data_IF_848797735051
#
_entry.id   IF_848797735051
#
_cell.length_a   1.000
_cell.length_b   1.000
_cell.length_c   1.000
_cell.angle_alpha   90.00
_cell.angle_beta   90.00
_cell.angle_gamma   90.00
#
_symmetry.space_group_name_H-M   'P 1'
#
loop_
_entity.id
_entity.type
_entity.pdbx_description
1 polymer ?
#
# COMPACT_ATOMS: atom_id res chain seq x y z
N UNK A 1 -25.99 7.79 2.90
CA UNK A 1 -25.71 8.63 1.53
C UNK A 1 -26.61 7.78 0.78
N UNK A 2 -26.23 6.63 -0.22
CA UNK A 2 -26.59 5.37 -1.10
C UNK A 2 -28.27 5.50 -0.71
N UNK A 3 -28.87 5.76 0.61
CA UNK A 3 -30.09 5.27 0.84
C UNK A 3 -31.01 7.05 0.92
N UNK A 4 -30.56 7.77 0.16
CA UNK A 4 -31.09 9.09 0.22
C UNK A 4 -31.37 9.94 1.04
N UNK A 5 -30.51 9.74 2.10
CA UNK A 5 -30.47 10.53 3.49
C UNK A 5 -29.08 10.54 3.71
N UNK A 6 -28.94 11.98 4.02
CA UNK A 6 -28.01 12.74 5.20
C UNK A 6 -27.72 11.50 6.69
N UNK A 7 -26.41 11.70 7.22
CA UNK A 7 -26.25 11.65 8.83
C UNK A 7 -27.33 11.73 9.61
N UNK A 8 -27.99 12.80 9.62
CA UNK A 8 -29.14 13.22 10.19
C UNK A 8 -30.55 12.83 10.11
N UNK A 9 -30.32 11.89 9.04
CA UNK A 9 -31.86 11.21 8.49
C UNK A 9 -32.45 12.29 7.67
N UNK A 10 -32.11 13.52 7.03
CA UNK A 10 -33.13 14.50 6.09
C UNK A 10 -32.83 13.87 4.76
N UNK A 11 -34.19 13.56 4.19
CA UNK A 11 -33.64 13.36 2.56
C UNK A 11 -33.32 14.01 2.03
N UNK A 12 -32.78 13.38 0.75
CA UNK A 12 -32.20 14.41 -0.41
C UNK A 12 -33.22 14.83 -1.30
N UNK A 13 -33.55 15.94 -1.36
CA UNK A 13 -34.22 16.49 -2.83
C UNK A 13 -34.33 15.76 -4.20
N UNK A 14 -33.47 15.25 -4.52
CA UNK A 14 -32.68 14.36 -5.61
C UNK A 14 -32.12 13.43 -5.70
N UNK A 15 -31.96 12.07 -6.14
CA UNK A 15 -31.68 11.04 -6.16
C UNK A 15 -29.73 11.45 -6.04
N UNK A 16 -29.06 10.65 -4.88
CA UNK A 16 -28.07 11.07 -5.42
C UNK A 16 -27.40 9.91 -5.91
N UNK A 17 -25.86 10.43 -6.76
CA UNK A 17 -25.60 9.19 -7.68
C UNK A 17 -24.26 8.22 -6.61
N UNK A 18 -24.80 6.60 -7.01
CA UNK A 18 -24.03 6.07 -5.99
C UNK A 18 -22.43 6.26 -5.69
N UNK A 19 -22.63 6.28 -4.31
CA UNK A 19 -20.98 6.67 -3.71
C UNK A 19 -20.38 5.42 -3.41
N UNK A 20 -19.48 5.23 -3.99
CA UNK A 20 -18.68 3.80 -3.43
C UNK A 20 -17.56 4.12 -2.34
N UNK A 21 -17.62 3.49 -1.21
CA UNK A 21 -16.84 4.02 0.21
C UNK A 21 -15.40 3.01 -0.03
N UNK A 22 -14.63 3.51 0.13
CA UNK A 22 -12.86 3.15 0.06
C UNK A 22 -12.74 3.07 1.48
N UNK A 23 -11.86 2.54 1.98
CA UNK A 23 -11.02 2.94 3.28
C UNK A 23 -9.27 2.47 3.07
N UNK A 24 -8.86 2.68 4.07
CA UNK A 24 -7.21 3.04 4.65
C UNK A 24 -6.98 2.16 5.54
N UNK A 25 -6.08 0.94 5.64
CA UNK A 25 -5.44 -0.29 6.56
C UNK A 25 -4.23 -0.01 6.57
N UNK A 26 -3.07 0.20 7.56
CA UNK A 26 -1.86 -0.09 7.67
C UNK A 26 -1.28 -1.51 7.53
N UNK A 27 -0.36 -1.24 6.83
CA UNK A 27 0.26 -2.85 6.39
C UNK A 27 0.67 -3.56 7.45
N UNK A 28 1.59 -2.98 8.36
CA UNK A 28 2.23 -3.34 9.31
C UNK A 28 1.48 -3.28 10.75
N UNK A 29 1.85 -4.05 11.90
CA UNK A 29 1.28 -3.92 13.23
C UNK A 29 2.29 -4.35 14.17
N UNK A 30 2.17 -4.25 15.01
CA UNK A 30 3.02 -4.92 16.12
C UNK A 30 2.41 -6.99 16.58
N UNK A 31 0.92 -6.87 16.38
CA UNK A 31 0.29 -7.69 16.58
C UNK A 31 -0.56 -7.98 15.16
N UNK A 32 0.03 -9.21 14.92
CA UNK A 32 -1.10 -9.52 13.24
C UNK A 32 -2.35 -10.13 13.27
N UNK A 33 -2.67 -10.35 14.52
CA UNK A 33 -4.38 -10.76 14.97
C UNK A 33 -5.06 -9.27 15.30
N UNK A 34 -4.50 -8.16 15.55
CA UNK A 34 -5.14 -7.09 15.56
C UNK A 34 -5.24 -6.65 14.59
N UNK A 35 -4.24 -6.79 13.28
CA UNK A 35 -4.31 -6.18 12.22
C UNK A 35 -5.21 -6.89 10.96
N UNK A 36 -5.52 -8.29 11.36
CA UNK A 36 -6.65 -8.96 10.38
C UNK A 36 -8.20 -9.05 11.23
N UNK A 37 -7.88 -8.21 12.68
CA UNK A 37 -9.17 -7.94 12.93
C UNK A 37 -9.68 -6.93 12.39
N UNK A 38 -8.70 -5.95 12.79
CA UNK A 38 -9.28 -4.44 11.92
C UNK A 38 -9.56 -4.39 10.65
N UNK A 39 -8.82 -4.89 9.48
CA UNK A 39 -9.32 -5.98 8.14
C UNK A 39 -10.48 -6.34 8.14
N UNK A 40 -11.03 -7.61 8.52
CA UNK A 40 -12.23 -7.95 8.63
C UNK A 40 -13.06 -6.74 9.01
N UNK A 41 -12.75 -5.84 10.21
CA UNK A 41 -14.64 -4.71 10.53
C UNK A 41 -14.32 -3.78 9.08
N UNK A 42 -13.16 -3.45 8.84
CA UNK A 42 -13.41 -3.09 7.46
C UNK A 42 -13.86 -3.14 6.27
N UNK A 43 -13.36 -4.27 5.61
CA UNK A 43 -14.50 -5.11 5.07
C UNK A 43 -15.65 -5.86 5.23
N UNK A 44 -16.21 -5.69 6.38
CA UNK A 44 -17.35 -6.07 6.42
C UNK A 44 -18.05 -4.86 6.82
N UNK A 45 -17.48 -3.53 6.74
CA UNK A 45 -18.30 -2.12 6.22
C UNK A 45 -18.80 -1.95 5.11
N UNK A 46 -18.51 -2.88 4.21
CA UNK A 46 -19.28 -2.66 2.96
C UNK A 46 -18.61 -1.65 1.97
N UNK A 47 -17.68 -1.55 2.20
CA UNK A 47 -16.64 -0.73 1.25
C UNK A 47 -16.18 -1.54 0.08
N UNK A 48 -15.83 -0.70 -0.93
CA UNK A 48 -15.59 -1.75 -2.25
C UNK A 48 -14.04 -1.61 -2.33
N UNK A 49 -13.25 -1.25 -1.89
CA UNK A 49 -11.81 -1.42 -2.04
C UNK A 49 -10.89 -0.74 -0.58
N UNK A 50 -9.52 -1.56 -0.29
CA UNK A 50 -9.04 -1.47 0.79
C UNK A 50 -7.89 -0.96 0.32
N UNK A 51 -7.24 0.31 0.76
CA UNK A 51 -5.60 0.49 0.19
C UNK A 51 -4.75 0.59 1.35
N UNK A 52 -3.94 0.15 1.13
CA UNK A 52 -2.75 -0.38 2.09
C UNK A 52 -1.70 1.02 2.56
N UNK A 53 -1.60 1.37 3.09
CA UNK A 53 -0.13 1.84 3.84
C UNK A 53 0.94 1.54 2.84
N UNK A 54 2.38 1.66 2.43
CA UNK A 54 3.63 1.23 1.61
C UNK A 54 3.50 -0.08 2.47
N UNK A 55 3.75 -0.92 1.53
CA UNK A 55 4.50 -2.48 1.36
C UNK A 55 5.73 -2.20 1.11
N UNK A 56 6.30 -3.21 1.58
CA UNK A 56 7.89 -3.34 1.34
C UNK A 56 8.62 -4.93 1.25
N UNK A 57 7.58 -5.79 1.39
CA UNK A 57 7.51 -7.13 1.61
C UNK A 57 6.58 -8.07 1.26
N UNK A 58 6.83 -8.90 -0.38
CA UNK A 58 5.84 -9.12 -0.56
C UNK A 58 5.37 -10.23 -0.08
N UNK A 59 5.59 -10.87 0.40
CA UNK A 59 4.90 -11.64 2.18
C UNK A 59 4.07 -10.62 2.68
N UNK A 60 3.93 -9.91 3.27
CA UNK A 60 3.06 -8.92 3.33
C UNK A 60 1.51 -8.70 2.48
N UNK A 61 2.00 -9.33 1.30
CA UNK A 61 0.78 -8.65 0.45
C UNK A 61 0.20 -9.72 0.78
N UNK A 62 0.97 -10.99 0.27
CA UNK A 62 0.06 -12.48 -0.17
C UNK A 62 -0.47 -12.89 1.08
N UNK A 63 -0.10 -12.21 2.57
CA UNK A 63 -0.87 -12.28 3.99
C UNK A 63 -2.06 -11.66 4.23
N UNK A 64 -1.70 -10.16 3.41
CA UNK A 64 -3.14 -9.87 3.45
C UNK A 64 -4.12 -9.92 2.49
N UNK A 65 -3.75 -10.52 1.02
CA UNK A 65 -4.37 -11.12 0.03
C UNK A 65 -5.33 -12.06 0.84
N UNK A 66 -4.52 -13.32 1.59
CA UNK A 66 -5.17 -14.65 2.47
C UNK A 66 -6.19 -14.27 3.00
N UNK A 67 -6.01 -13.44 4.39
CA UNK A 67 -6.91 -13.13 5.15
C UNK A 67 -8.23 -12.23 4.19
N UNK A 68 -7.91 -11.24 3.30
CA UNK A 68 -9.62 -10.89 2.50
C UNK A 68 -9.99 -12.30 1.92
N UNK A 69 -9.17 -13.12 1.56
CA UNK A 69 -10.23 -14.81 0.99
C UNK A 69 -10.44 -15.55 2.19
N UNK A 70 -10.11 -15.44 3.31
CA UNK A 70 -10.50 -16.34 4.39
C UNK A 70 -11.87 -15.41 4.63
N UNK A 71 -12.22 -14.35 4.49
CA UNK A 71 -13.50 -13.55 4.85
C UNK A 71 -14.71 -13.98 4.15
N UNK A 72 -15.83 -14.29 5.62
CA UNK A 72 -17.09 -14.98 5.03
C UNK A 72 -17.80 -13.58 4.32
N UNK A 73 -17.59 -12.97 3.17
CA UNK A 73 -18.14 -12.05 2.35
C UNK A 73 -18.70 -12.72 0.63
N UNK A 74 -19.80 -12.70 0.45
CA UNK A 74 -20.35 -13.04 -0.72
C UNK A 74 -19.35 -11.60 -1.52
N UNK A 75 -19.51 -10.61 -1.32
CA UNK A 75 -18.51 -9.76 -2.01
C UNK A 75 -17.54 -8.95 -1.03
N UNK A 76 -16.40 -9.50 -1.41
CA UNK A 76 -15.10 -9.10 -0.58
C UNK A 76 -14.56 -7.83 -1.54
N UNK A 77 -14.22 -6.81 -0.48
CA UNK A 77 -13.56 -5.67 -1.22
C UNK A 77 -12.06 -5.79 -1.51
N UNK A 78 -11.83 -4.69 -2.96
CA UNK A 78 -10.66 -5.17 -3.64
C UNK A 78 -9.65 -4.55 -2.93
N UNK A 79 -8.22 -5.50 -2.45
CA UNK A 79 -6.46 -4.97 -1.52
C UNK A 79 -6.54 -4.25 -3.13
N UNK A 80 -5.93 -2.76 -2.20
CA UNK A 80 -5.26 -2.11 -3.27
C UNK A 80 -3.97 -1.92 -2.57
N UNK A 81 -2.64 -2.81 -2.77
CA UNK A 81 -1.46 -2.24 -2.26
C UNK A 81 -0.93 -0.96 -2.21
N UNK A 82 -0.39 -0.09 -1.36
CA UNK A 82 0.47 0.86 -1.36
C UNK A 82 1.80 0.60 -1.77
N UNK A 83 2.38 0.87 -2.85
CA UNK A 83 3.66 0.82 -2.97
C UNK A 83 4.44 2.31 -3.17
N UNK A 84 5.32 2.53 -2.61
CA UNK A 84 5.96 3.97 -2.38
C UNK A 84 7.51 3.74 -2.90
N UNK A 85 8.17 4.28 -3.45
CA UNK A 85 9.46 4.18 -4.13
C UNK A 85 10.22 4.56 -2.93
N UNK A 86 11.60 3.52 -2.80
CA UNK A 86 12.32 4.34 -1.87
C UNK A 86 13.64 4.61 -2.29
N UNK A 87 14.18 5.83 -2.74
CA UNK A 87 14.77 6.42 -3.69
C UNK A 87 16.33 6.90 -3.33
N UNK A 88 15.98 6.95 -1.44
CA UNK A 88 17.56 7.60 -0.60
C UNK A 88 17.60 6.88 0.36
N UNK A 89 18.50 6.62 1.19
CA UNK A 89 18.62 5.93 2.30
C UNK A 89 17.94 7.23 3.65
N UNK A 90 18.00 8.65 3.42
CA UNK A 90 17.00 9.69 4.28
C UNK A 90 15.51 9.15 4.18
N UNK A 91 14.88 8.67 2.88
CA UNK A 91 13.94 8.28 3.32
C UNK A 91 13.58 6.60 3.52
N UNK A 92 14.70 6.24 3.54
CA UNK A 92 14.76 4.70 4.07
C UNK A 92 14.26 4.50 5.60
N UNK A 93 15.25 5.90 6.12
CA UNK A 93 15.37 6.34 7.42
C UNK A 93 14.19 6.64 8.06
N UNK A 94 13.57 7.96 7.52
CA UNK A 94 12.11 8.27 7.71
C UNK A 94 11.48 7.39 7.75
N UNK A 95 10.90 6.63 7.13
CA UNK A 95 9.93 5.69 6.78
C UNK A 95 10.31 4.37 7.96
N UNK A 96 11.58 4.02 8.28
CA UNK A 96 11.88 3.06 9.26
C UNK A 96 11.51 3.74 10.74
N UNK A 97 11.77 4.97 11.07
CA UNK A 97 12.04 5.52 12.56
C UNK A 97 10.50 6.74 12.69
N UNK A 98 10.65 7.40 11.81
CA UNK A 98 9.05 8.17 11.75
C UNK A 98 8.03 7.97 11.33
N UNK A 99 7.17 7.32 10.13
CA UNK A 99 6.48 6.97 9.97
C UNK A 99 5.53 5.79 10.48
N UNK A 100 4.97 6.62 11.68
CA UNK A 100 3.86 5.29 11.71
C UNK A 100 3.23 4.25 11.00
N UNK A 101 2.81 2.84 11.25
CA UNK A 101 1.97 2.28 9.89
C UNK A 101 2.81 1.41 8.79
N UNK A 102 3.80 2.32 8.57
CA UNK A 102 4.95 1.67 8.14
C UNK A 102 5.97 0.91 8.14
N UNK A 103 6.18 0.07 7.64
CA UNK A 103 7.99 -0.94 8.20
C UNK A 103 8.75 -0.95 6.70
N UNK A 104 9.86 -0.71 7.00
CA UNK A 104 10.58 -1.29 5.80
C UNK A 104 11.47 -2.17 6.40
N UNK A 105 12.03 -3.60 5.80
CA UNK A 105 12.79 -4.03 6.54
C UNK A 105 14.96 -3.52 6.58
N UNK A 106 14.80 -3.94 7.93
CA UNK A 106 16.17 -3.60 8.21
C UNK A 106 17.32 -3.51 6.97
N UNK A 107 17.29 -4.49 6.22
CA UNK A 107 18.52 -5.33 5.48
C UNK A 107 18.41 -4.30 4.09
N UNK A 108 17.04 -3.64 3.90
CA UNK A 108 16.77 -2.22 2.72
C UNK A 108 17.77 -1.12 3.74
N UNK A 109 17.26 -0.58 4.72
CA UNK A 109 18.07 0.32 5.00
C UNK A 109 19.48 0.03 5.20
N UNK A 110 20.45 -0.84 5.68
CA UNK A 110 21.18 -1.25 5.84
C UNK A 110 22.33 -1.47 4.74
N UNK A 111 21.29 -1.57 3.54
CA UNK A 111 21.82 -1.62 2.13
C UNK A 111 21.93 -0.26 1.48
N UNK A 112 21.22 0.49 1.61
CA UNK A 112 21.41 2.09 1.32
C UNK A 112 22.22 2.44 1.63
N UNK A 113 22.15 2.59 3.46
CA UNK A 113 23.55 3.39 4.30
C UNK A 113 24.78 3.02 3.75
N UNK A 114 25.28 1.53 3.49
CA UNK A 114 26.19 1.31 2.28
C UNK A 114 26.42 2.01 1.46
N UNK A 115 25.57 2.32 0.35
CA UNK A 115 25.46 2.65 -0.50
C UNK A 115 25.56 4.16 -0.92
N UNK A 116 24.94 4.64 0.32
CA UNK A 116 24.79 6.44 0.29
C UNK A 116 26.75 6.82 0.88
N UNK A 117 26.95 5.92 1.61
CA UNK A 117 28.40 6.12 1.95
C UNK A 117 29.43 6.38 1.15
N UNK A 118 29.05 5.22 -0.58
CA UNK A 118 30.15 5.55 -0.98
C UNK A 118 29.87 6.85 -2.09
N UNK A 119 29.01 6.66 -2.83
CA UNK A 119 28.59 7.53 -3.80
C UNK A 119 26.64 8.05 -3.80
N UNK A 120 26.53 8.91 -4.51
CA UNK A 120 25.16 9.42 -4.81
C UNK A 120 24.42 8.65 -5.84
N UNK A 121 25.56 8.23 -6.71
CA UNK A 121 25.15 7.23 -7.61
C UNK A 121 25.24 5.60 -7.70
N UNK A 122 25.66 5.67 -6.53
CA UNK A 122 25.45 4.07 -6.09
C UNK A 122 24.20 3.46 -4.86
N UNK A 123 24.12 4.71 -4.07
CA UNK A 123 22.81 5.02 -3.62
C UNK A 123 21.27 4.70 -4.79
N UNK A 124 21.65 5.74 -5.75
CA UNK A 124 20.34 5.56 -6.51
C UNK A 124 20.48 4.36 -7.52
N UNK A 125 21.30 3.89 -7.58
CA UNK A 125 21.35 2.31 -8.58
C UNK A 125 20.99 1.28 -7.25
N UNK A 126 21.73 0.87 -6.39
CA UNK A 126 20.82 0.24 -5.49
C UNK A 126 19.43 0.38 -4.57
N UNK A 127 19.37 1.50 -4.41
CA UNK A 127 17.73 2.59 -4.78
C UNK A 127 16.60 1.84 -5.53
N UNK A 128 17.37 2.36 -6.85
CA UNK A 128 16.29 1.79 -8.11
C UNK A 128 16.10 0.56 -7.81
N UNK A 129 17.35 -0.39 -7.48
CA UNK A 129 16.83 -1.48 -7.93
C UNK A 129 15.83 -2.37 -7.00
N UNK A 130 16.42 -2.15 -5.66
CA UNK A 130 16.02 -2.62 -4.56
C UNK A 130 13.98 -2.15 -4.56
N UNK A 131 13.57 -1.29 -4.96
CA UNK A 131 12.54 -0.29 -5.25
C UNK A 131 11.79 -1.20 -6.54
N UNK A 132 12.72 -1.12 -7.85
CA UNK A 132 12.29 -1.85 -9.08
C UNK A 132 11.75 -3.78 -8.34
N UNK A 133 12.85 -4.13 -7.95
CA UNK A 133 12.38 -5.77 -7.68
C UNK A 133 10.80 -6.18 -6.16
N UNK A 134 11.16 -5.21 -5.68
CA UNK A 134 9.51 -5.32 -4.71
C UNK A 134 8.73 -4.73 -5.82
N UNK A 135 8.38 -3.73 -6.76
CA UNK A 135 7.35 -3.52 -7.68
C UNK A 135 6.81 -4.50 -8.42
N UNK A 136 8.03 -5.28 -9.18
CA UNK A 136 7.83 -6.51 -9.53
C UNK A 136 7.50 -7.89 -9.23
N UNK A 137 8.06 -7.81 -7.88
CA UNK A 137 7.43 -9.10 -7.32
C UNK A 137 5.59 -8.80 -6.82
N UNK A 138 5.71 -8.02 -6.34
CA UNK A 138 4.32 -7.30 -5.72
C UNK A 138 3.05 -7.80 -7.18
N UNK A 139 3.34 -7.02 -8.23
CA UNK A 139 2.65 -7.05 -9.48
C UNK A 139 2.35 -8.65 -9.98
N UNK A 140 3.34 -9.50 -9.72
CA UNK A 140 3.52 -10.98 -10.05
C UNK A 140 2.06 -11.31 -9.27
N UNK A 141 1.91 -10.82 -8.17
CA UNK A 141 1.17 -11.56 -6.70
C UNK A 141 -0.19 -10.81 -6.85
N UNK A 142 -0.48 -9.50 -7.55
CA UNK A 142 -1.38 -8.79 -7.19
C UNK A 142 -1.32 -7.76 -8.37
N UNK A 143 -2.44 -7.39 -9.16
CA UNK A 143 -2.26 -6.54 -10.64
C UNK A 143 -3.04 -4.96 -10.00
N UNK A 144 -3.24 -4.76 -9.12
CA UNK A 144 -4.15 -3.97 -8.64
C UNK A 144 -3.29 -3.23 -7.74
N UNK A 145 -2.64 -1.89 -7.65
CA UNK A 145 -0.93 -1.51 -7.22
C UNK A 145 -1.74 0.51 -7.03
N UNK A 146 -1.89 0.78 -5.46
CA UNK A 146 -1.83 2.29 -5.71
C UNK A 146 -0.05 3.15 -5.32
N UNK A 147 0.04 3.80 -6.76
CA UNK A 147 1.75 4.25 -6.62
C UNK A 147 1.68 5.42 -5.83
N UNK A 148 2.99 6.21 -4.99
CA UNK A 148 2.63 6.82 -4.70
C UNK A 148 4.18 7.53 -5.08
N UNK A 149 4.02 8.28 -6.34
CA UNK A 149 5.57 9.01 -6.28
C UNK A 149 6.49 9.38 -5.97
N UNK A 150 5.82 10.13 -4.84
CA UNK A 150 6.39 11.45 -4.24
C UNK A 150 7.25 12.67 -5.65
N UNK A 151 6.21 13.17 -6.36
CA UNK A 151 7.36 13.76 -8.01
C UNK A 151 8.22 12.75 -8.99
N UNK A 152 8.56 11.62 -8.35
CA UNK A 152 9.72 10.75 -9.11
C UNK A 152 8.75 10.33 -10.16
N UNK A 153 8.13 11.09 -10.49
CA UNK A 153 7.04 10.32 -12.37
C UNK A 153 8.36 9.65 -13.07
N UNK A 154 9.52 10.32 -13.70
CA UNK A 154 10.07 9.39 -14.72
C UNK A 154 10.86 7.70 -13.96
N UNK A 155 11.14 7.90 -12.74
CA UNK A 155 11.17 6.30 -12.03
C UNK A 155 9.73 5.80 -12.11
N UNK A 156 8.64 5.99 -11.72
CA UNK A 156 7.09 5.62 -12.31
C UNK A 156 6.80 5.25 -13.44
N UNK A 157 7.17 6.05 -14.72
CA UNK A 157 7.28 5.59 -15.37
C UNK A 157 7.87 4.49 -16.17
N UNK A 158 9.18 4.76 -15.77
CA UNK A 158 10.46 3.42 -16.24
C UNK A 158 10.02 1.99 -15.83
N UNK A 159 9.33 1.82 -14.14
CA UNK A 159 8.66 1.05 -14.28
C UNK A 159 7.92 0.28 -14.28
N UNK A 160 7.10 1.31 -14.93
CA UNK A 160 5.20 0.68 -16.00
C UNK A 160 5.93 0.21 -17.25
N UNK A 161 6.90 0.85 -18.03
CA UNK A 161 7.49 0.67 -19.11
C UNK A 161 7.88 -1.29 -19.89
N UNK A 162 8.54 -1.34 -18.17
CA UNK A 162 8.87 -2.98 -18.40
C UNK A 162 7.83 -4.30 -17.68
N UNK A 163 6.61 -3.36 -17.83
CA UNK A 163 5.56 -4.05 -17.51
C UNK A 163 5.33 -5.40 -19.19
N UNK A 164 5.40 -6.55 -18.75
CA UNK A 164 5.24 -7.05 -20.03
C UNK A 164 3.99 -8.07 -19.61
#
# INVERSE_FOLDING_TARGET
LNKGKSLGEFAFKEPLKPIYPFCVINSYAKNNDSLKVRLAKKANSGVKAIFTQPIYEAERLELLLEWIDELPLKNKPILVPGFFPVLTYKTAYFIYYKLPGAYIPEDWLNKLKKASNKSPEEEKRVAVKLSSDLFHNMLKKHKKMHIMSMNNYDFVVDLLKNIK
#
